data_IF_118750716300
#
_entry.id   IF_118750716300
#
_cell.length_a   1.000
_cell.length_b   1.000
_cell.length_c   1.000
_cell.angle_alpha   90.00
_cell.angle_beta   90.00
_cell.angle_gamma   90.00
#
_symmetry.space_group_name_H-M   'P 1'
#
loop_
_entity.id
_entity.type
_entity.pdbx_description
1 polymer ?
#
# COMPACT_ATOMS: atom_id res chain seq x y z
N UNK A 1 -27.25 55.18 -28.78
CA UNK A 1 -26.65 54.53 -28.12
C UNK A 1 -26.77 53.18 -27.66
N UNK A 2 -27.66 52.71 -27.83
CA UNK A 2 -28.17 50.73 -27.12
C UNK A 2 -27.79 49.76 -28.24
N UNK A 3 -27.29 50.31 -29.11
CA UNK A 3 -27.04 49.24 -30.29
C UNK A 3 -25.46 49.26 -30.21
N UNK A 4 -24.97 49.82 -29.41
CA UNK A 4 -23.09 49.88 -29.77
C UNK A 4 -22.69 49.12 -28.09
N UNK A 5 -23.38 49.40 -27.22
CA UNK A 5 -23.57 48.71 -25.64
C UNK A 5 -23.79 47.38 -25.71
N UNK A 6 -24.63 46.88 -26.86
CA UNK A 6 -25.49 45.52 -26.94
C UNK A 6 -24.41 44.59 -27.48
N UNK A 7 -23.64 45.40 -29.01
CA UNK A 7 -22.52 44.70 -29.70
C UNK A 7 -21.34 44.38 -28.76
N UNK A 8 -20.64 45.59 -27.55
CA UNK A 8 -19.62 45.34 -26.85
C UNK A 8 -19.60 44.64 -25.60
N UNK A 9 -21.11 44.26 -24.83
CA UNK A 9 -21.96 43.11 -24.03
C UNK A 9 -21.59 41.95 -24.87
N UNK A 10 -21.81 41.42 -26.49
CA UNK A 10 -22.12 40.20 -27.13
C UNK A 10 -20.20 39.67 -27.02
N UNK A 11 -18.95 41.01 -27.95
CA UNK A 11 -18.11 40.66 -27.55
C UNK A 11 -17.03 40.34 -26.51
N UNK A 12 -17.62 40.77 -25.57
CA UNK A 12 -17.39 39.91 -23.50
C UNK A 12 -17.88 39.18 -23.54
N UNK A 13 -19.22 38.73 -23.68
CA UNK A 13 -19.78 37.14 -23.80
C UNK A 13 -19.15 36.21 -24.48
N UNK A 14 -18.80 36.27 -25.43
CA UNK A 14 -17.61 35.41 -26.44
C UNK A 14 -16.39 35.31 -26.21
N UNK A 15 -15.69 36.51 -25.55
CA UNK A 15 -14.40 36.46 -24.75
C UNK A 15 -14.59 35.19 -24.17
N UNK A 16 -15.59 35.74 -22.79
CA UNK A 16 -15.95 35.01 -21.19
C UNK A 16 -15.81 33.08 -21.57
N UNK A 17 -16.92 32.71 -22.82
CA UNK A 17 -17.03 31.32 -23.21
C UNK A 17 -15.74 30.97 -23.73
N UNK A 18 -14.92 32.02 -25.04
CA UNK A 18 -13.49 31.51 -25.12
C UNK A 18 -12.69 30.95 -23.82
N UNK A 19 -12.58 32.28 -23.10
CA UNK A 19 -11.89 31.87 -21.06
C UNK A 19 -12.22 30.71 -20.29
N UNK A 20 -13.91 29.82 -20.74
CA UNK A 20 -14.43 29.08 -19.52
C UNK A 20 -13.88 27.53 -20.59
N UNK A 21 -13.92 27.97 -22.30
CA UNK A 21 -13.31 26.74 -22.42
C UNK A 21 -12.20 26.23 -22.59
N UNK A 22 -11.06 27.42 -22.23
CA UNK A 22 -9.71 27.34 -22.20
C UNK A 22 -9.66 26.29 -21.07
N UNK A 23 -10.12 27.04 -20.32
CA UNK A 23 -9.70 26.75 -18.37
C UNK A 23 -10.37 25.21 -18.03
N UNK A 24 -11.79 24.76 -19.14
CA UNK A 24 -12.37 23.57 -19.19
C UNK A 24 -11.21 22.34 -19.68
N UNK A 25 -10.56 22.71 -20.76
CA UNK A 25 -9.19 21.76 -21.67
C UNK A 25 -8.02 21.70 -20.25
N UNK A 26 -7.87 23.19 -19.28
CA UNK A 26 -7.02 22.60 -18.70
C UNK A 26 -7.17 21.91 -16.78
N UNK A 27 -8.47 22.12 -16.91
CA UNK A 27 -9.05 21.63 -15.81
C UNK A 27 -8.97 19.60 -15.94
N UNK A 28 -8.87 19.35 -16.97
CA UNK A 28 -9.29 17.87 -17.90
C UNK A 28 -7.72 17.51 -18.05
N UNK A 29 -6.83 18.49 -18.46
CA UNK A 29 -5.27 18.06 -18.22
C UNK A 29 -5.21 17.81 -16.92
N UNK A 30 -5.11 18.84 -15.75
CA UNK A 30 -4.91 18.58 -14.51
C UNK A 30 -5.70 17.40 -14.31
N UNK A 31 -6.82 17.25 -14.29
CA UNK A 31 -7.52 16.09 -13.93
C UNK A 31 -6.91 14.86 -14.26
N UNK A 32 -6.52 14.52 -15.43
CA UNK A 32 -5.62 13.70 -16.05
C UNK A 32 -4.15 13.21 -15.28
N UNK A 33 -3.51 14.53 -15.08
CA UNK A 33 -2.47 14.12 -13.98
C UNK A 33 -2.32 13.73 -13.17
N UNK A 34 -3.85 14.16 -12.18
CA UNK A 34 -3.89 14.10 -10.59
C UNK A 34 -4.35 12.17 -10.89
N UNK A 35 -4.86 11.68 -11.56
CA UNK A 35 -5.55 10.61 -11.77
C UNK A 35 -4.39 9.82 -12.31
N UNK A 36 -3.37 9.85 -12.59
CA UNK A 36 -1.91 9.45 -13.16
C UNK A 36 -1.04 9.08 -11.88
N UNK A 37 -1.20 10.28 -11.09
CA UNK A 37 0.23 10.59 -9.67
C UNK A 37 -0.48 9.69 -8.87
N UNK A 38 0.37 8.44 -8.40
CA UNK A 38 0.23 7.38 -7.34
C UNK A 38 0.31 7.73 -5.73
N UNK A 39 0.18 9.15 -5.60
CA UNK A 39 0.55 10.29 -4.05
C UNK A 39 -0.90 10.92 -4.65
N UNK A 40 -1.53 11.09 -5.67
CA UNK A 40 -3.01 11.30 -5.65
C UNK A 40 -4.15 10.64 -4.70
N UNK A 41 -3.79 9.36 -4.63
CA UNK A 41 -4.62 8.28 -3.34
C UNK A 41 -4.74 8.77 -2.20
N UNK A 42 -3.88 9.59 -1.61
CA UNK A 42 -3.59 10.21 -0.58
C UNK A 42 -4.69 11.41 -0.36
N UNK A 43 -5.07 12.41 -1.47
CA UNK A 43 -6.50 13.49 -1.72
C UNK A 43 -7.36 13.23 -2.27
N UNK A 44 -7.69 11.65 -2.56
CA UNK A 44 -8.15 11.32 -3.69
C UNK A 44 -10.19 11.71 -3.27
N UNK A 45 -10.41 11.75 -1.84
CA UNK A 45 -11.38 12.06 -0.65
C UNK A 45 -11.89 13.21 -0.51
N UNK A 46 -11.43 14.74 -0.63
CA UNK A 46 -11.22 15.74 -0.26
C UNK A 46 -11.65 16.74 -1.24
N UNK A 47 -13.21 17.54 -1.28
CA UNK A 47 -13.60 18.27 -2.43
C UNK A 47 -12.59 19.61 -2.60
N UNK A 48 -12.51 20.02 -3.80
CA UNK A 48 -11.50 20.55 -4.29
C UNK A 48 -11.91 22.54 -3.77
N UNK A 49 -12.89 22.74 -3.54
CA UNK A 49 -13.60 23.86 -3.24
C UNK A 49 -14.75 23.44 -1.99
N UNK A 50 -15.23 24.60 -1.58
CA UNK A 50 -16.46 24.68 -0.08
C UNK A 50 -17.51 24.82 -0.78
N UNK A 51 -18.72 23.94 0.18
CA UNK A 51 -20.00 24.42 -0.48
C UNK A 51 -20.76 25.47 -0.35
N UNK A 52 -19.84 26.55 0.22
CA UNK A 52 -20.16 28.17 0.47
C UNK A 52 -19.94 28.63 -0.79
N UNK A 53 -19.25 28.47 -1.57
CA UNK A 53 -18.47 29.00 -3.03
C UNK A 53 -19.08 28.23 -4.19
N UNK A 54 -19.10 26.87 -4.08
CA UNK A 54 -19.68 26.01 -5.19
C UNK A 54 -20.78 25.04 -4.38
N UNK A 55 -22.42 25.26 -4.90
CA UNK A 55 -23.24 24.16 -4.50
C UNK A 55 -22.74 22.50 -4.91
N UNK A 56 -22.06 22.49 -5.71
CA UNK A 56 -21.65 21.09 -6.15
C UNK A 56 -20.38 20.79 -5.33
N UNK A 57 -20.09 19.55 -4.76
CA UNK A 57 -19.02 18.72 -4.77
C UNK A 57 -18.35 17.64 -5.68
N UNK A 58 -16.65 18.27 -5.49
CA UNK A 58 -16.28 16.64 -6.78
C UNK A 58 -14.70 17.27 -6.44
N UNK A 59 -14.49 15.90 -6.82
CA UNK A 59 -12.84 15.92 -6.70
C UNK A 59 -12.15 16.31 -7.84
N UNK A 60 -12.88 16.39 -9.09
CA UNK A 60 -11.92 16.94 -10.26
C UNK A 60 -12.75 18.09 -10.74
N UNK A 61 -11.98 18.98 -11.37
CA UNK A 61 -11.95 20.39 -11.96
C UNK A 61 -12.98 20.91 -12.68
N UNK A 62 -12.71 19.47 -13.60
CA UNK A 62 -13.64 19.71 -14.60
C UNK A 62 -15.29 19.74 -14.53
N UNK A 63 -15.62 19.30 -13.23
CA UNK A 63 -16.85 19.29 -12.71
C UNK A 63 -17.58 20.70 -12.12
N UNK A 64 -16.35 21.12 -11.67
CA UNK A 64 -16.37 22.93 -11.25
C UNK A 64 -16.81 23.58 -12.07
N UNK A 65 -15.67 23.76 -13.44
CA UNK A 65 -15.89 24.33 -14.67
C UNK A 65 -16.69 24.19 -15.93
N UNK A 66 -17.90 22.99 -15.75
CA UNK A 66 -18.46 22.92 -16.85
C UNK A 66 -19.78 23.12 -15.77
N UNK A 67 -19.81 23.32 -14.10
CA UNK A 67 -21.02 23.75 -13.73
C UNK A 67 -20.36 25.54 -13.80
N UNK A 68 -19.45 26.34 -13.99
CA UNK A 68 -19.55 27.90 -13.93
C UNK A 68 -19.92 27.74 -15.57
N UNK A 69 -19.94 26.94 -16.81
CA UNK A 69 -20.44 27.18 -18.13
C UNK A 69 -21.51 27.36 -18.02
N UNK A 70 -22.48 25.95 -17.40
CA UNK A 70 -23.83 26.06 -17.47
C UNK A 70 -24.56 27.93 -16.56
N UNK A 71 -23.34 28.19 -15.61
CA UNK A 71 -23.89 29.35 -15.06
C UNK A 71 -23.58 30.41 -15.84
N UNK A 72 -23.14 30.53 -16.41
CA UNK A 72 -22.20 31.75 -17.51
C UNK A 72 -23.35 31.80 -19.06
N UNK A 73 -24.32 30.44 -19.33
CA UNK A 73 -25.24 30.28 -20.45
C UNK A 73 -26.57 30.88 -19.42
N UNK A 74 -26.37 30.73 -18.53
CA UNK A 74 -27.85 31.46 -18.03
C UNK A 74 -27.98 32.83 -17.06
N UNK A 75 -26.53 33.63 -17.50
CA UNK A 75 -26.51 34.95 -16.83
C UNK A 75 -27.09 35.33 -18.40
N UNK A 76 -26.29 34.89 -19.55
CA UNK A 76 -26.19 35.40 -21.01
C UNK A 76 -28.22 35.58 -21.08
N UNK A 77 -28.67 34.52 -20.74
CA UNK A 77 -30.25 34.46 -20.62
C UNK A 77 -31.22 35.31 -20.04
N UNK A 78 -30.30 35.74 -18.59
CA UNK A 78 -31.25 36.41 -17.82
C UNK A 78 -30.58 38.28 -18.07
N UNK A 79 -29.89 38.36 -19.14
CA UNK A 79 -29.39 39.85 -19.56
C UNK A 79 -30.16 39.79 -20.67
N UNK A 80 -30.56 38.62 -21.91
CA UNK A 80 -31.61 38.88 -22.56
C UNK A 80 -32.66 39.19 -22.05
N UNK A 81 -33.34 38.63 -20.85
CA UNK A 81 -34.93 38.71 -20.32
C UNK A 81 -34.48 40.06 -20.03
N UNK A 82 -33.85 40.81 -19.81
CA UNK A 82 -33.78 42.07 -18.55
C UNK A 82 -33.37 42.28 -17.15
N UNK A 83 -32.97 41.05 -16.54
CA UNK A 83 -33.28 41.13 -15.06
C UNK A 83 -31.76 41.46 -15.11
N UNK A 84 -31.69 42.62 -14.91
CA UNK A 84 -29.91 43.19 -14.65
C UNK A 84 -29.58 43.00 -12.84
N UNK A 85 -30.50 43.29 -12.00
CA UNK A 85 -29.71 42.92 -10.54
C UNK A 85 -29.44 41.56 -10.64
N UNK A 86 -30.22 40.62 -11.00
CA UNK A 86 -29.64 39.12 -10.55
C UNK A 86 -28.82 38.61 -11.83
N UNK A 87 -28.73 39.45 -12.85
CA UNK A 87 -27.24 38.87 -13.90
C UNK A 87 -26.18 40.12 -12.73
N UNK A 88 -26.20 40.85 -12.31
CA UNK A 88 -24.96 41.51 -11.54
C UNK A 88 -24.76 40.73 -10.94
N UNK A 89 -25.71 39.81 -9.61
CA UNK A 89 -25.28 39.04 -8.51
C UNK A 89 -24.65 37.97 -8.97
N UNK A 90 -25.11 37.50 -10.02
CA UNK A 90 -24.67 35.89 -10.89
C UNK A 90 -22.88 36.64 -11.55
N UNK A 91 -23.10 37.62 -12.05
CA UNK A 91 -21.74 37.84 -12.24
C UNK A 91 -20.65 38.14 -11.50
N UNK A 92 -21.13 38.74 -9.97
CA UNK A 92 -19.87 38.75 -8.95
C UNK A 92 -19.95 37.09 -8.58
N UNK A 93 -21.15 36.52 -8.25
CA UNK A 93 -20.61 35.17 -7.92
C UNK A 93 -19.48 34.25 -8.90
N UNK A 94 -19.55 34.27 -10.31
CA UNK A 94 -19.25 33.58 -11.44
C UNK A 94 -17.30 33.93 -11.16
N UNK A 95 -17.36 35.47 -11.15
CA UNK A 95 -15.75 35.97 -11.04
C UNK A 95 -15.32 35.46 -9.91
N UNK A 96 -15.85 35.47 -8.43
CA UNK A 96 -15.52 34.70 -7.36
C UNK A 96 -15.10 32.89 -7.96
N UNK A 97 -15.96 32.41 -8.23
CA UNK A 97 -15.60 31.36 -8.48
C UNK A 97 -14.66 31.12 -9.64
N UNK A 98 -14.73 31.85 -10.45
CA UNK A 98 -13.87 31.50 -11.69
C UNK A 98 -12.17 31.72 -11.11
N UNK A 99 -12.01 33.09 -10.44
CA UNK A 99 -10.89 33.41 -9.68
C UNK A 99 -10.21 32.04 -9.12
N UNK A 100 -11.44 31.47 -8.10
CA UNK A 100 -10.82 30.03 -7.40
C UNK A 100 -10.70 29.10 -8.06
N UNK A 101 -11.32 28.64 -8.90
CA UNK A 101 -10.66 27.71 -10.15
C UNK A 101 -9.17 28.14 -10.90
N UNK A 102 -9.17 29.39 -11.05
CA UNK A 102 -7.77 29.51 -11.50
C UNK A 102 -6.50 29.47 -10.80
N UNK A 103 -7.13 30.10 -9.10
CA UNK A 103 -5.60 30.03 -8.53
C UNK A 103 -5.71 28.53 -7.89
N UNK A 104 -6.84 27.85 -7.67
CA UNK A 104 -6.55 26.12 -7.62
C UNK A 104 -5.27 25.29 -8.27
N UNK A 105 -5.92 25.75 -9.85
CA UNK A 105 -5.47 24.93 -10.83
C UNK A 105 -3.69 25.33 -10.56
N UNK A 106 -3.25 26.68 -10.16
CA UNK A 106 -2.14 27.05 -10.36
C UNK A 106 -1.39 26.60 -9.20
N UNK A 107 -2.05 26.05 -8.24
CA UNK A 107 -1.75 25.81 -6.75
C UNK A 107 -2.00 24.13 -6.35
N UNK A 108 -1.91 23.57 -7.91
CA UNK A 108 -2.38 21.65 -7.94
C UNK A 108 -1.11 21.37 -7.40
N UNK A 109 0.27 21.85 -8.52
CA UNK A 109 1.63 21.26 -7.82
C UNK A 109 1.70 21.17 -6.62
N UNK A 110 1.67 21.98 -5.90
CA UNK A 110 2.19 22.19 -4.52
C UNK A 110 0.95 21.47 -3.42
N UNK A 111 -0.26 21.05 -4.10
CA UNK A 111 -1.23 20.49 -3.21
C UNK A 111 -0.33 18.64 -3.35
N UNK A 112 0.17 18.98 -3.74
CA UNK A 112 0.91 17.01 -3.73
C UNK A 112 2.18 16.85 -2.86
N UNK A 113 2.77 18.08 -2.49
CA UNK A 113 4.43 18.20 -2.32
C UNK A 113 3.90 17.48 -0.94
N UNK A 114 2.96 17.47 -0.47
CA UNK A 114 2.62 16.89 1.21
C UNK A 114 2.93 15.02 1.23
N UNK A 115 1.66 14.73 -0.05
CA UNK A 115 1.26 12.84 -0.58
C UNK A 115 2.68 12.95 -0.75
N UNK A 116 3.83 13.62 -1.77
CA UNK A 116 4.90 12.81 -2.66
C UNK A 116 5.72 12.60 -1.15
N UNK A 117 5.68 13.72 -0.42
CA UNK A 117 7.14 13.38 0.77
C UNK A 117 6.46 12.34 1.43
N UNK A 118 5.42 11.86 2.08
CA UNK A 118 4.73 10.57 2.89
C UNK A 118 4.83 9.81 2.39
N UNK A 119 5.12 9.88 0.62
CA UNK A 119 5.26 8.67 -0.19
C UNK A 119 6.92 7.96 -0.29
N UNK A 120 7.81 8.95 -0.70
CA UNK A 120 9.12 8.88 -0.14
C UNK A 120 10.12 8.68 0.95
N UNK A 121 8.88 9.40 2.21
CA UNK A 121 9.26 8.41 3.63
C UNK A 121 8.95 7.41 3.68
N UNK A 122 7.60 6.63 3.00
CA UNK A 122 7.14 5.32 3.84
C UNK A 122 8.15 4.39 2.40
N UNK A 123 8.42 4.56 1.01
CA UNK A 123 9.14 3.93 0.17
C UNK A 123 10.45 3.74 1.45
N UNK A 124 11.53 4.65 1.68
CA UNK A 124 12.67 4.40 3.03
C UNK A 124 12.30 3.95 3.72
N UNK A 125 11.20 3.61 4.59
CA UNK A 125 11.28 2.71 5.64
C UNK A 125 11.06 1.61 4.96
N UNK A 126 10.47 1.35 4.14
CA UNK A 126 9.88 -0.12 3.67
C UNK A 126 11.72 -0.58 3.23
N UNK A 127 12.75 -0.02 2.65
CA UNK A 127 13.56 -0.58 2.37
C UNK A 127 14.13 -0.50 3.33
N UNK A 128 14.33 0.28 4.16
CA UNK A 128 15.22 0.18 5.41
C UNK A 128 14.44 -1.04 6.20
N UNK A 129 13.93 -1.36 6.69
CA UNK A 129 13.26 -2.64 7.30
C UNK A 129 13.49 -3.77 6.09
N UNK A 130 13.70 -4.05 4.83
CA UNK A 130 14.12 -5.18 4.24
C UNK A 130 15.38 -5.48 4.14
N UNK A 131 16.38 -3.98 4.32
CA UNK A 131 17.70 -4.43 5.03
C UNK A 131 18.23 -4.90 6.53
N UNK A 132 17.32 -4.12 7.10
CA UNK A 132 17.77 -5.08 8.59
C UNK A 132 17.39 -6.41 8.67
N UNK A 133 16.10 -6.60 8.08
CA UNK A 133 15.80 -7.99 8.21
C UNK A 133 16.53 -8.73 7.52
N UNK A 134 17.57 -8.56 6.03
CA UNK A 134 18.33 -9.01 5.51
C UNK A 134 19.36 -9.44 6.08
N UNK A 135 19.95 -7.89 7.30
CA UNK A 135 21.54 -8.37 8.32
C UNK A 135 21.03 -9.08 9.39
N UNK A 136 19.80 -9.08 9.69
CA UNK A 136 19.41 -9.65 11.26
C UNK A 136 19.16 -11.20 10.82
N UNK A 137 18.96 -11.73 9.64
CA UNK A 137 18.91 -13.07 9.09
C UNK A 137 20.12 -13.74 8.77
N UNK A 138 21.55 -13.00 8.29
CA UNK A 138 22.24 -13.59 8.05
C UNK A 138 23.36 -13.26 9.33
N UNK A 139 23.08 -12.19 10.48
CA UNK A 139 23.73 -12.51 11.91
C UNK A 139 23.23 -14.12 12.69
N UNK A 140 21.89 -13.90 12.50
CA UNK A 140 21.32 -14.94 12.59
C UNK A 140 21.92 -16.64 12.62
N UNK A 141 22.38 -16.50 11.51
CA UNK A 141 22.70 -17.84 10.38
C UNK A 141 24.46 -17.82 10.61
N UNK A 142 25.17 -16.82 11.52
CA UNK A 142 26.76 -16.81 11.12
C UNK A 142 26.47 -17.08 13.06
N UNK A 143 25.44 -16.56 13.70
CA UNK A 143 25.36 -16.53 15.39
C UNK A 143 24.58 -17.87 15.64
N UNK A 144 24.82 -19.04 15.49
CA UNK A 144 24.30 -20.03 15.84
C UNK A 144 25.75 -20.74 16.39
N UNK A 145 25.95 -20.10 17.33
CA UNK A 145 27.60 -20.90 18.08
C UNK A 145 27.66 -22.13 17.51
N UNK A 146 29.13 -22.15 17.30
CA UNK A 146 29.55 -23.56 17.18
C UNK A 146 29.83 -24.59 18.31
N UNK A 147 29.83 -23.40 19.94
CA UNK A 147 29.61 -23.88 21.05
C UNK A 147 27.87 -24.94 21.20
N UNK A 148 26.80 -24.00 20.82
CA UNK A 148 25.04 -24.71 20.59
C UNK A 148 25.42 -25.66 19.49
N UNK A 149 25.89 -25.84 18.62
CA UNK A 149 25.93 -26.96 17.25
C UNK A 149 26.52 -28.57 18.17
N UNK A 150 28.02 -28.29 19.22
CA UNK A 150 28.49 -29.35 19.44
C UNK A 150 27.50 -29.92 20.80
N UNK A 151 26.91 -29.15 21.49
CA UNK A 151 26.24 -28.72 22.75
C UNK A 151 25.15 -29.81 22.27
N UNK A 152 24.35 -29.58 21.24
CA UNK A 152 23.22 -30.23 20.81
C UNK A 152 23.11 -31.58 20.18
N UNK A 153 24.94 -31.61 19.93
CA UNK A 153 25.42 -33.22 19.31
C UNK A 153 25.17 -34.32 20.37
N UNK A 154 26.18 -33.51 21.33
CA UNK A 154 26.06 -34.60 23.04
C UNK A 154 24.48 -34.75 23.79
N UNK A 155 23.70 -33.89 22.95
CA UNK A 155 22.23 -34.66 23.34
C UNK A 155 21.55 -35.30 22.99
N UNK A 156 21.97 -35.27 21.48
CA UNK A 156 21.46 -35.89 20.21
C UNK A 156 22.09 -37.53 20.74
N UNK A 157 23.55 -37.61 20.71
CA UNK A 157 24.11 -38.99 21.01
C UNK A 157 23.15 -39.14 22.35
N UNK A 158 23.04 -38.54 23.81
CA UNK A 158 22.27 -39.19 24.72
C UNK A 158 20.92 -39.71 24.32
N UNK A 159 19.92 -39.09 23.80
CA UNK A 159 18.67 -39.75 22.92
C UNK A 159 19.16 -40.84 22.22
N UNK A 160 19.92 -41.02 21.32
CA UNK A 160 20.16 -42.22 21.05
C UNK A 160 20.50 -43.33 21.71
N UNK A 161 21.11 -43.29 22.92
CA UNK A 161 21.95 -44.06 24.10
C UNK A 161 20.39 -45.03 24.58
N UNK A 162 19.58 -43.74 24.92
CA UNK A 162 18.34 -43.92 25.19
C UNK A 162 17.24 -44.76 24.65
N UNK A 163 17.40 -44.23 23.56
CA UNK A 163 16.33 -45.55 22.48
C UNK A 163 16.83 -46.22 22.43
N UNK A 164 18.17 -47.02 22.19
CA UNK A 164 19.03 -48.02 22.34
C UNK A 164 18.55 -48.56 23.46
N UNK A 165 18.80 -48.78 24.62
CA UNK A 165 18.29 -48.79 26.48
C UNK A 165 16.60 -49.62 26.19
N UNK A 166 15.67 -48.58 25.62
CA UNK A 166 14.31 -48.88 25.24
C UNK A 166 14.41 -50.00 24.53
N UNK A 167 14.84 -49.74 23.25
CA UNK A 167 14.84 -51.30 22.26
C UNK A 167 14.92 -52.36 23.13
N UNK A 168 16.18 -52.72 24.06
CA UNK A 168 16.98 -53.67 24.46
C UNK A 168 15.72 -54.14 25.50
N UNK A 169 15.14 -53.09 26.36
CA UNK A 169 14.47 -53.60 27.22
C UNK A 169 12.88 -54.19 26.71
N UNK A 170 12.65 -53.60 25.64
CA UNK A 170 10.76 -53.99 25.11
C UNK A 170 11.17 -55.48 24.71
N UNK A 171 12.31 -55.63 24.17
CA UNK A 171 13.31 -57.20 23.22
C UNK A 171 13.18 -57.67 24.52
N UNK A 172 13.48 -57.84 25.19
CA UNK A 172 13.78 -58.37 26.84
C UNK A 172 12.17 -58.66 27.10
N UNK A 173 11.22 -58.10 27.15
CA UNK A 173 10.14 -58.22 28.03
C UNK A 173 9.17 -58.97 26.73
N UNK A 174 9.52 -58.86 25.50
CA UNK A 174 8.97 -60.02 24.04
C UNK A 174 8.89 -61.02 24.68
N UNK A 175 10.77 -61.30 24.99
CA UNK A 175 11.63 -62.85 24.72
C UNK A 175 10.42 -63.10 25.72
N UNK A 176 9.76 -62.34 27.32
CA UNK A 176 9.60 -63.07 28.05
C UNK A 176 8.01 -63.07 28.04
N UNK A 177 7.25 -62.83 27.26
CA UNK A 177 5.92 -62.95 27.32
C UNK A 177 5.25 -63.99 26.57
N UNK A 178 4.04 -64.39 26.80
CA UNK A 178 3.20 -65.10 25.81
C UNK A 178 2.49 -64.72 24.68
N UNK A 179 1.92 -65.24 24.37
CA UNK A 179 1.37 -64.52 22.67
C UNK A 179 0.12 -63.71 23.25
N UNK A 180 -0.44 -63.54 23.61
CA UNK A 180 -1.73 -62.41 23.69
C UNK A 180 -0.93 -60.92 23.54
N UNK A 181 0.53 -60.79 24.03
CA UNK A 181 1.04 -59.39 24.63
C UNK A 181 1.84 -59.12 23.44
N UNK A 182 2.04 -60.20 22.07
CA UNK A 182 3.64 -60.02 21.66
C UNK A 182 3.29 -58.90 20.44
N UNK A 183 2.06 -58.94 20.01
CA UNK A 183 1.85 -57.97 18.76
C UNK A 183 1.95 -56.73 19.31
N UNK A 184 1.77 -56.11 20.66
CA UNK A 184 1.71 -54.76 21.30
C UNK A 184 3.26 -54.68 21.36
N UNK A 185 3.85 -55.49 21.99
CA UNK A 185 5.14 -55.33 22.25
C UNK A 185 5.90 -54.96 21.19
N UNK A 186 6.12 -56.04 19.72
CA UNK A 186 6.44 -56.13 18.49
C UNK A 186 6.32 -54.42 17.74
N UNK A 187 4.58 -54.05 17.86
CA UNK A 187 4.50 -52.23 17.46
C UNK A 187 5.19 -51.91 17.79
N UNK A 188 5.52 -51.55 19.75
CA UNK A 188 6.43 -50.53 20.44
C UNK A 188 7.75 -50.82 19.73
N UNK A 189 8.26 -51.81 19.87
CA UNK A 189 9.44 -51.91 19.37
C UNK A 189 9.91 -51.31 17.84
N UNK A 190 9.11 -51.37 16.92
CA UNK A 190 9.21 -50.67 15.63
C UNK A 190 9.05 -49.46 15.33
N UNK A 191 7.95 -48.67 16.40
CA UNK A 191 7.98 -47.63 16.73
C UNK A 191 9.17 -46.66 17.54
N UNK A 192 9.69 -47.60 18.33
CA UNK A 192 11.23 -47.13 18.72
C UNK A 192 12.28 -47.17 17.71
N UNK A 193 12.34 -48.25 16.60
CA UNK A 193 13.26 -47.83 15.61
C UNK A 193 13.22 -47.06 14.92
N UNK A 194 11.84 -46.71 14.33
CA UNK A 194 11.62 -45.48 13.56
C UNK A 194 12.26 -44.65 14.06
N UNK A 195 12.00 -44.01 15.20
CA UNK A 195 12.18 -43.05 16.31
C UNK A 195 14.31 -43.05 16.43
N UNK A 196 14.61 -43.94 16.50
CA UNK A 196 16.22 -43.71 16.67
C UNK A 196 16.57 -43.67 14.79
N UNK A 197 15.88 -44.60 13.64
CA UNK A 197 16.43 -44.20 12.44
C UNK A 197 16.02 -42.46 12.65
N UNK A 198 15.42 -41.82 13.14
CA UNK A 198 15.00 -40.23 12.92
C UNK A 198 15.87 -39.52 13.59
N UNK A 199 16.71 -40.33 15.14
CA UNK A 199 17.71 -39.68 15.53
C UNK A 199 18.62 -39.94 14.90
N UNK A 200 19.01 -40.64 14.52
CA UNK A 200 20.51 -40.80 13.63
C UNK A 200 20.70 -39.91 12.35
N UNK A 201 19.27 -39.86 11.73
CA UNK A 201 19.33 -38.87 10.39
C UNK A 201 19.95 -37.38 11.24
N UNK A 202 18.96 -37.15 11.89
CA UNK A 202 19.59 -35.95 12.58
C UNK A 202 20.64 -35.58 13.28
N UNK A 203 21.35 -36.46 13.68
CA UNK A 203 22.44 -36.45 14.16
C UNK A 203 23.67 -36.45 13.10
N UNK A 204 23.47 -37.28 11.50
CA UNK A 204 23.82 -36.75 10.74
C UNK A 204 23.95 -35.44 9.94
N UNK A 205 22.81 -35.16 10.24
CA UNK A 205 22.87 -33.78 9.56
C UNK A 205 23.10 -32.75 10.47
N UNK A 206 23.27 -32.91 11.69
CA UNK A 206 24.18 -31.81 12.59
C UNK A 206 25.41 -32.10 12.73
N UNK A 207 25.97 -33.05 12.12
CA UNK A 207 27.19 -33.37 12.52
C UNK A 207 27.43 -32.23 10.65
N UNK A 208 27.10 -33.09 9.64
CA UNK A 208 26.95 -32.20 8.31
C UNK A 208 27.14 -30.03 8.59
N UNK A 209 26.55 -30.03 9.26
CA UNK A 209 26.27 -28.80 9.43
C UNK A 209 27.51 -28.21 9.92
N UNK A 210 27.80 -29.14 11.27
CA UNK A 210 28.90 -28.50 11.93
C UNK A 210 30.59 -28.25 10.89
N UNK A 211 30.59 -29.70 10.26
CA UNK A 211 31.77 -29.57 9.41
C UNK A 211 31.59 -28.50 8.03
N UNK A 212 30.68 -27.93 7.58
CA UNK A 212 30.27 -26.71 6.59
C UNK A 212 30.33 -25.52 7.52
N UNK A 213 30.42 -25.38 8.63
CA UNK A 213 30.76 -24.14 9.55
C UNK A 213 31.95 -23.90 9.76
N UNK A 214 32.85 -25.11 10.29
CA UNK A 214 34.43 -24.83 10.15
C UNK A 214 35.38 -24.96 8.96
N UNK A 215 34.66 -25.39 7.83
CA UNK A 215 35.33 -25.13 6.34
C UNK A 215 35.20 -23.77 6.60
N UNK A 216 34.29 -22.86 6.82
CA UNK A 216 33.54 -21.44 6.25
C UNK A 216 34.61 -20.43 7.89
N UNK A 217 34.72 -20.93 8.72
CA UNK A 217 35.32 -20.09 9.47
C UNK A 217 37.05 -19.79 9.23
#
# INVERSE_FOLDING_TARGET
MDSVMAANNKQLYMRLQSMVKQLHSDAKATDKLNKDRKSHYYIKEQALFSETLFPVSSTEFSHYVSYVDKQLNHLIALQNAGHKQLADSLLEQLEQQISAIIVALKSDPNRHKDSDYRLQINKRRYNQRQSDNRQHSQAKSVMMNAHQMHSKLVEYRGFESRLELMIREEEQKLKRSNGANQNALQQSIFALHQRLGRCRRAIADLERKIEDSEKRG
#
